data_IF_998860582365
#
_entry.id   IF_998860582365
#
_cell.length_a   1.000
_cell.length_b   1.000
_cell.length_c   1.000
_cell.angle_alpha   90.00
_cell.angle_beta   90.00
_cell.angle_gamma   90.00
#
_symmetry.space_group_name_H-M   'P 1'
#
loop_
_entity.id
_entity.type
_entity.pdbx_description
1 polymer ?
#
# COMPACT_ATOMS: atom_id res chain seq x y z
N UNK A 1 6.01 -7.90 5.90
CA UNK A 1 5.23 -6.26 5.31
C UNK A 1 3.82 -5.95 5.32
N UNK A 2 3.66 -4.98 5.61
CA UNK A 2 2.14 -4.07 6.09
C UNK A 2 1.62 -3.42 5.03
N UNK A 3 0.77 -4.14 4.45
CA UNK A 3 0.03 -2.99 2.91
C UNK A 3 -1.10 -2.56 3.87
N UNK A 4 -0.63 -0.74 3.80
CA UNK A 4 -1.21 0.28 4.55
C UNK A 4 -2.56 0.88 3.59
N UNK A 5 -1.80 0.73 2.09
CA UNK A 5 -3.36 0.85 1.21
C UNK A 5 -3.28 2.75 1.16
N UNK A 6 -4.41 3.39 0.55
CA UNK A 6 -4.72 4.49 0.45
C UNK A 6 -4.61 4.82 2.00
N UNK A 7 -4.21 6.04 2.84
CA UNK A 7 -4.12 6.56 3.66
C UNK A 7 -5.12 8.24 3.76
N UNK A 8 -5.60 8.06 4.80
CA UNK A 8 -6.29 9.18 4.90
C UNK A 8 -6.08 10.56 5.88
N UNK A 9 -6.59 11.68 5.82
CA UNK A 9 -6.39 12.47 6.93
C UNK A 9 -7.15 11.98 8.01
N UNK A 10 -6.44 12.25 9.13
CA UNK A 10 -7.57 12.29 10.46
C UNK A 10 -8.50 13.40 9.93
N UNK A 11 -10.26 12.49 10.96
CA UNK A 11 -10.98 13.33 10.67
C UNK A 11 -10.85 14.76 12.17
N UNK A 12 -11.56 15.93 11.53
CA UNK A 12 -11.80 16.29 12.83
C UNK A 12 -12.90 16.27 13.29
N UNK A 13 -12.64 16.18 14.71
CA UNK A 13 -13.73 16.60 16.07
C UNK A 13 -14.43 17.08 15.91
N UNK A 14 -15.74 17.62 16.41
CA UNK A 14 -16.40 18.86 16.77
C UNK A 14 -16.14 19.28 18.89
N UNK A 15 -16.31 19.86 19.78
CA UNK A 15 -16.33 20.02 20.83
C UNK A 15 -16.91 18.89 21.60
N UNK A 16 -18.08 18.10 21.01
CA UNK A 16 -19.04 16.72 21.65
C UNK A 16 -18.30 15.75 21.12
N UNK A 17 -17.26 15.37 20.13
CA UNK A 17 -16.60 14.38 19.59
C UNK A 17 -17.13 13.54 18.73
N UNK A 18 -17.85 14.62 17.79
CA UNK A 18 -18.63 13.73 16.68
C UNK A 18 -17.54 14.35 15.82
N UNK A 19 -17.94 13.56 14.52
CA UNK A 19 -17.11 13.98 13.14
C UNK A 19 -17.82 15.03 12.35
N UNK A 20 -17.00 16.35 12.71
CA UNK A 20 -17.05 17.47 11.60
C UNK A 20 -16.68 17.38 10.24
N UNK A 21 -15.75 16.99 10.21
CA UNK A 21 -15.23 16.36 9.02
C UNK A 21 -14.66 15.36 8.45
N UNK A 22 -15.10 14.51 7.33
CA UNK A 22 -14.93 13.43 7.62
C UNK A 22 -13.00 13.10 6.71
N UNK A 23 -12.40 12.14 7.01
CA UNK A 23 -11.10 11.81 6.73
C UNK A 23 -11.28 12.00 4.90
N UNK A 24 -10.29 12.40 4.05
CA UNK A 24 -9.77 12.63 2.95
C UNK A 24 -8.94 11.74 2.60
N UNK A 25 -8.64 11.34 1.88
CA UNK A 25 -8.12 10.01 1.20
C UNK A 25 -6.83 11.17 0.41
N UNK A 26 -5.61 10.93 0.86
CA UNK A 26 -4.48 10.86 0.39
C UNK A 26 -3.87 10.55 -0.53
N UNK A 27 -3.10 10.99 -1.93
CA UNK A 27 -2.83 10.07 -2.97
C UNK A 27 -2.26 9.11 -2.82
N UNK A 28 -1.60 8.22 -3.66
CA UNK A 28 -0.54 7.41 -3.48
C UNK A 28 -1.39 5.89 -2.52
N UNK A 29 -0.08 5.04 -2.69
CA UNK A 29 -0.10 3.72 -2.20
C UNK A 29 1.00 3.23 -0.94
N UNK A 30 0.33 3.32 0.26
CA UNK A 30 1.01 3.28 1.48
C UNK A 30 1.52 1.82 1.87
N UNK A 31 3.03 1.28 2.31
CA UNK A 31 3.98 0.29 2.70
C UNK A 31 4.24 0.33 3.38
N UNK A 32 4.50 -0.53 4.68
CA UNK A 32 5.90 -0.70 5.59
C UNK A 32 6.10 -1.72 5.73
N UNK A 33 7.80 -2.02 5.83
CA UNK A 33 8.47 -3.48 6.02
C UNK A 33 9.29 -2.91 6.82
N UNK A 34 9.57 -4.33 7.33
CA UNK A 34 10.37 -4.92 8.69
C UNK A 34 11.86 -4.09 8.25
N UNK A 35 12.31 -3.96 7.17
CA UNK A 35 13.78 -4.38 6.45
C UNK A 35 13.65 -3.17 4.84
N UNK A 36 14.88 -2.69 4.70
CA UNK A 36 14.72 -1.88 3.21
C UNK A 36 14.62 -2.96 2.35
N UNK A 37 13.84 -3.14 1.43
CA UNK A 37 13.70 -3.65 0.24
C UNK A 37 14.54 -3.00 -1.06
N UNK A 38 15.32 -4.02 -1.07
CA UNK A 38 16.47 -3.58 -2.25
C UNK A 38 15.61 -2.88 -4.01
N UNK A 39 15.89 -2.17 -4.31
CA UNK A 39 15.24 -1.32 -5.62
C UNK A 39 14.15 -0.60 -5.27
N UNK A 40 13.63 -0.35 -3.92
CA UNK A 40 12.80 0.26 -3.80
C UNK A 40 13.40 1.38 -3.32
N UNK A 41 14.40 1.97 -3.32
CA UNK A 41 15.05 3.20 -2.45
C UNK A 41 14.39 4.62 -2.94
N UNK A 42 13.90 4.20 -4.49
CA UNK A 42 13.16 5.81 -4.35
C UNK A 42 11.77 6.28 -4.63
N UNK A 43 11.31 4.62 -4.14
CA UNK A 43 9.88 5.11 -3.12
C UNK A 43 9.41 5.15 -1.58
N UNK A 44 11.05 5.19 -1.12
CA UNK A 44 11.27 5.68 0.21
C UNK A 44 10.80 6.52 0.81
N UNK A 45 10.25 6.58 1.79
CA UNK A 45 9.40 7.82 2.16
C UNK A 45 10.10 8.08 3.51
N UNK A 46 10.52 9.10 4.21
CA UNK A 46 10.98 8.88 5.52
C UNK A 46 9.62 9.92 6.61
N UNK A 47 9.22 9.21 6.97
CA UNK A 47 7.99 9.87 8.55
C UNK A 47 8.79 10.01 9.62
N UNK A 48 9.06 11.14 10.03
CA UNK A 48 9.62 11.48 11.47
C UNK A 48 8.96 10.76 12.10
N UNK A 49 7.74 10.22 12.28
CA UNK A 49 6.80 9.81 12.63
C UNK A 49 5.90 8.66 12.46
N UNK A 50 6.28 7.09 12.34
CA UNK A 50 5.62 6.53 11.65
C UNK A 50 4.60 5.85 12.71
N UNK A 51 3.12 6.28 11.98
CA UNK A 51 1.44 5.41 12.73
C UNK A 51 1.77 3.88 13.35
N UNK A 52 2.51 3.14 12.29
CA UNK A 52 2.96 1.69 12.55
C UNK A 52 4.60 1.51 12.75
N UNK A 53 4.75 0.92 14.00
CA UNK A 53 6.01 0.44 13.63
C UNK A 53 6.35 -1.16 13.92
N UNK A 54 7.45 -1.93 13.55
CA UNK A 54 7.90 -3.73 13.96
C UNK A 54 8.07 -2.99 15.44
N UNK A 55 8.23 -4.36 16.27
CA UNK A 55 8.73 -4.33 17.41
C UNK A 55 9.72 -4.98 17.22
N UNK A 56 11.47 -4.44 17.71
CA UNK A 56 12.22 -4.79 17.50
C UNK A 56 13.41 -4.86 16.25
N UNK A 57 12.25 -4.02 15.45
CA UNK A 57 12.78 -4.33 14.07
C UNK A 57 12.63 -2.25 13.10
N UNK A 58 13.69 -2.25 12.39
CA UNK A 58 13.27 -0.84 11.86
C UNK A 58 11.55 -1.03 11.38
N UNK A 59 10.88 0.69 10.77
CA UNK A 59 10.20 0.69 9.98
C UNK A 59 10.15 1.43 8.55
N UNK A 60 10.54 0.63 7.76
CA UNK A 60 10.85 1.34 6.00
C UNK A 60 9.59 1.32 5.44
N UNK A 61 9.36 2.80 5.48
CA UNK A 61 8.26 3.18 4.55
C UNK A 61 8.08 3.80 3.15
N UNK A 62 7.75 3.11 2.13
CA UNK A 62 7.32 3.35 1.12
C UNK A 62 5.75 3.94 0.67
N UNK A 63 5.98 5.02 -0.28
CA UNK A 63 5.12 5.10 -0.63
C UNK A 63 5.08 5.16 -2.76
N UNK A 64 4.08 4.89 -3.27
CA UNK A 64 3.98 4.58 -4.43
C UNK A 64 2.91 5.42 -5.08
N UNK A 65 2.73 5.71 -6.64
CA UNK A 65 1.56 6.69 -7.03
C UNK A 65 0.05 5.82 -6.89
N UNK A 66 0.54 4.22 -7.12
CA UNK A 66 -1.12 3.76 -6.59
C UNK A 66 -1.00 2.31 -6.55
N UNK A 67 -1.62 1.62 -6.67
CA UNK A 67 -1.59 0.36 -6.43
C UNK A 67 -1.18 -0.65 -7.42
N UNK A 68 -1.49 -0.51 -8.43
CA UNK A 68 -0.77 -0.54 -9.87
C UNK A 68 0.54 -0.79 -9.81
N UNK A 69 1.56 0.29 -9.44
CA UNK A 69 2.59 0.40 -9.31
C UNK A 69 3.38 -0.35 -8.22
N UNK A 70 2.32 -0.37 -7.01
CA UNK A 70 3.06 -1.10 -5.84
C UNK A 70 3.10 -2.48 -5.86
N UNK A 71 1.57 -3.29 -6.81
CA UNK A 71 1.71 -4.44 -7.46
C UNK A 71 2.42 -4.78 -7.94
N UNK A 72 3.12 -4.60 -8.90
CA UNK A 72 4.41 -4.26 -10.18
C UNK A 72 5.58 -4.34 -9.31
N UNK A 73 6.33 -3.64 -8.40
CA UNK A 73 7.27 -3.42 -7.85
C UNK A 73 7.57 -4.71 -7.05
N UNK A 74 6.21 -4.90 -6.40
CA UNK A 74 6.18 -6.78 -5.64
C UNK A 74 6.48 -7.78 -6.03
N UNK A 75 5.99 -7.71 -7.27
CA UNK A 75 5.96 -9.02 -7.94
C UNK A 75 7.48 -8.95 -8.62
N UNK A 76 8.10 -7.49 -8.99
CA UNK A 76 9.62 -7.69 -9.53
C UNK A 76 10.49 -8.26 -8.34
N UNK A 77 10.18 -7.34 -6.79
CA UNK A 77 10.77 -8.19 -5.65
C UNK A 77 10.48 -9.60 -5.19
N UNK A 78 9.80 -10.36 -5.61
CA UNK A 78 9.40 -11.59 -5.76
C UNK A 78 8.45 -11.75 -4.32
N UNK A 79 8.00 -10.51 -4.14
CA UNK A 79 7.22 -10.78 -2.67
C UNK A 79 5.31 -10.71 -3.06
N UNK A 80 5.05 -10.57 -4.50
CA UNK A 80 3.85 -10.62 -4.60
C UNK A 80 4.14 -11.83 -5.66
N UNK A 81 3.44 -13.30 -5.93
CA UNK A 81 3.33 -13.78 -6.90
C UNK A 81 2.57 -13.05 -7.90
N UNK A 82 3.39 -13.31 -9.77
CA UNK A 82 2.88 -12.55 -10.39
C UNK A 82 1.44 -13.72 -10.92
N UNK A 83 0.58 -12.30 -11.42
CA UNK A 83 -0.72 -12.72 -11.81
C UNK A 83 -1.00 -14.38 -12.47
N UNK A 84 -1.32 -15.05 -12.46
CA UNK A 84 -1.40 -16.62 -12.76
C UNK A 84 -2.93 -16.19 -14.60
N UNK A 85 -1.71 -16.22 -15.43
CA UNK A 85 -2.49 -16.00 -16.81
C UNK A 85 -3.64 -16.93 -16.57
N UNK A 86 -4.78 -16.58 -16.45
CA UNK A 86 -5.89 -17.24 -16.88
C UNK A 86 -5.99 -17.43 -18.35
N UNK A 87 -5.37 -18.48 -19.00
CA UNK A 87 -6.33 -18.81 -20.15
C UNK A 87 -7.38 -18.55 -20.19
N UNK A 88 -8.00 -18.22 -20.84
CA UNK A 88 -9.17 -17.92 -21.10
C UNK A 88 -9.84 -19.42 -22.20
N UNK A 89 -10.91 -19.58 -21.05
CA UNK A 89 -11.36 -20.92 -21.61
C UNK A 89 -12.21 -20.75 -22.86
N UNK A 90 -11.79 -21.59 -23.89
CA UNK A 90 -12.36 -21.64 -25.52
C UNK A 90 -13.98 -21.44 -24.88
N UNK A 91 -14.20 -20.55 -26.20
CA UNK A 91 -15.97 -20.46 -26.09
C UNK A 91 -16.51 -21.44 -26.37
N UNK A 92 -16.93 -22.20 -25.64
CA UNK A 92 -18.40 -23.64 -26.34
C UNK A 92 -18.99 -22.56 -27.24
N UNK A 93 -18.87 -23.49 -28.52
CA UNK A 93 -19.57 -23.14 -29.77
C UNK A 93 -20.41 -24.41 -29.50
N UNK A 94 -21.93 -23.03 -29.37
CA UNK A 94 -22.97 -24.68 -28.58
C UNK A 94 -23.69 -24.67 -30.40
N UNK A 95 -24.05 -25.90 -30.64
CA UNK A 95 -24.24 -26.37 -31.79
C UNK A 95 -25.57 -25.58 -32.08
#
# INVERSE_FOLDING_TARGET
>A
MDIIGTIYTQAILDAEGNIATDPQALPGWHINTPEAIPGWEQHQVFPETPMRVYAGHPTVCYAFTDEAAFTAAAIEAGLLPAPELIEAAPAEVTP
#
